data_IF_868982136521
#
_entry.id   IF_868982136521
#
_cell.length_a   1.000
_cell.length_b   1.000
_cell.length_c   1.000
_cell.angle_alpha   90.00
_cell.angle_beta   90.00
_cell.angle_gamma   90.00
#
_symmetry.space_group_name_H-M   'P 1'
#
loop_
_entity.id
_entity.type
_entity.pdbx_description
1 polymer ?
#
# COMPACT_ATOMS: atom_id res chain seq x y z
N UNK A 1 13.03 -1.71 -38.45
CA UNK A 1 12.02 -0.65 -38.84
C UNK A 1 11.98 -0.31 -37.87
N UNK A 2 12.28 1.16 -38.16
CA UNK A 2 11.61 2.38 -37.05
C UNK A 2 10.37 2.06 -36.43
N UNK A 3 10.31 3.12 -35.21
CA UNK A 3 9.03 3.15 -34.34
C UNK A 3 8.52 4.49 -34.39
N UNK A 4 7.34 4.77 -34.23
CA UNK A 4 6.63 5.74 -33.71
C UNK A 4 5.74 5.62 -32.78
N UNK A 5 4.80 6.98 -32.25
CA UNK A 5 4.01 6.39 -30.98
C UNK A 5 4.07 5.55 -29.95
N UNK A 6 5.25 6.08 -29.14
CA UNK A 6 5.97 5.01 -28.46
C UNK A 6 5.04 5.29 -26.97
N UNK A 7 4.50 4.60 -26.57
CA UNK A 7 3.84 4.89 -24.93
C UNK A 7 4.43 3.07 -23.95
N UNK A 8 5.27 4.24 -23.11
CA UNK A 8 5.67 3.68 -21.88
C UNK A 8 5.13 3.10 -20.99
N UNK A 9 4.02 2.42 -20.38
CA UNK A 9 3.61 2.26 -19.36
C UNK A 9 4.19 1.39 -18.12
N UNK A 10 4.64 2.31 -16.72
CA UNK A 10 5.38 2.13 -15.65
C UNK A 10 4.26 2.26 -14.47
N UNK A 11 3.97 1.10 -13.72
CA UNK A 11 3.80 0.80 -12.48
C UNK A 11 4.41 1.05 -11.29
N UNK A 12 4.10 1.95 -10.63
CA UNK A 12 5.47 2.12 -9.62
C UNK A 12 5.07 0.98 -8.16
N UNK A 13 5.62 0.66 -7.58
CA UNK A 13 5.69 0.07 -6.49
C UNK A 13 5.33 0.49 -5.20
N UNK A 14 4.31 0.28 -4.33
CA UNK A 14 3.45 1.22 -2.85
C UNK A 14 4.56 2.26 -2.33
N UNK A 15 4.37 3.44 -2.44
CA UNK A 15 5.52 4.49 -1.34
C UNK A 15 6.04 5.08 -2.38
N UNK A 16 5.58 4.81 -3.48
CA UNK A 16 6.56 5.90 -4.85
C UNK A 16 5.28 6.83 -5.05
N UNK A 17 5.97 8.45 -5.48
CA UNK A 17 5.42 9.19 -6.02
C UNK A 17 5.90 10.05 -6.83
N UNK A 18 5.50 10.03 -8.05
CA UNK A 18 6.21 10.55 -9.51
C UNK A 18 6.26 12.04 -8.97
N UNK A 19 7.43 12.40 -9.43
CA UNK A 19 7.96 13.90 -9.65
C UNK A 19 7.61 14.75 -11.53
N UNK A 20 6.25 14.60 -12.15
CA UNK A 20 6.03 15.13 -13.10
C UNK A 20 7.14 16.52 -14.18
N UNK A 21 7.61 16.95 -13.45
CA UNK A 21 8.59 18.27 -13.94
C UNK A 21 9.86 17.40 -14.03
N UNK A 22 10.51 16.24 -13.35
CA UNK A 22 11.55 15.69 -13.74
C UNK A 22 11.87 15.00 -14.66
N UNK A 23 10.76 14.62 -15.57
CA UNK A 23 11.15 14.05 -16.71
C UNK A 23 11.91 14.26 -17.50
N UNK A 24 12.90 13.74 -18.27
CA UNK A 24 13.80 13.99 -19.23
C UNK A 24 13.78 12.82 -20.02
N UNK A 25 13.75 13.31 -21.64
CA UNK A 25 13.70 12.06 -22.88
C UNK A 25 15.17 12.29 -23.64
N UNK A 26 15.74 11.21 -23.99
CA UNK A 26 17.19 11.54 -25.00
C UNK A 26 17.08 10.57 -25.59
N UNK A 27 17.08 10.49 -26.90
CA UNK A 27 17.12 9.51 -28.42
C UNK A 27 18.83 9.73 -28.83
N UNK A 28 19.39 8.58 -28.47
CA UNK A 28 20.82 9.14 -28.76
C UNK A 28 21.40 10.39 -27.48
N UNK A 29 21.89 11.41 -28.27
CA UNK A 29 22.48 12.41 -28.34
C UNK A 29 21.15 14.13 -28.11
N UNK A 30 20.13 13.75 -28.76
CA UNK A 30 19.27 14.47 -29.22
C UNK A 30 18.07 14.49 -27.61
N UNK A 31 18.32 15.60 -27.11
CA UNK A 31 16.61 15.86 -25.66
C UNK A 31 15.78 15.52 -26.90
N UNK A 32 14.62 15.16 -26.36
CA UNK A 32 13.37 14.71 -26.40
C UNK A 32 12.34 15.05 -26.06
N UNK A 33 11.04 15.61 -26.47
CA UNK A 33 9.84 16.01 -25.92
C UNK A 33 9.31 14.30 -25.22
N UNK A 34 8.79 14.51 -24.14
CA UNK A 34 7.92 13.31 -23.52
C UNK A 34 6.79 14.20 -22.48
N UNK A 35 5.40 13.36 -23.23
CA UNK A 35 4.63 13.61 -22.38
C UNK A 35 4.41 13.03 -21.11
N UNK A 36 3.52 13.02 -19.96
CA UNK A 36 3.24 12.65 -19.21
C UNK A 36 1.57 12.62 -18.37
N UNK A 37 1.40 11.48 -17.81
CA UNK A 37 0.06 10.91 -17.47
C UNK A 37 0.05 10.10 -16.22
N UNK A 38 -0.53 10.81 -15.35
CA UNK A 38 -0.59 9.86 -13.90
C UNK A 38 -1.81 9.55 -13.45
N UNK A 39 -1.92 7.90 -13.24
CA UNK A 39 -3.14 7.37 -12.47
C UNK A 39 -3.02 6.55 -11.51
N UNK A 40 -2.77 6.93 -10.19
CA UNK A 40 -2.13 6.43 -8.95
C UNK A 40 -1.08 6.18 -9.20
N UNK A 41 -0.67 5.01 -9.28
CA UNK A 41 0.68 4.44 -9.55
C UNK A 41 1.05 4.11 -10.79
N UNK A 42 -0.10 4.22 -11.55
CA UNK A 42 0.89 4.04 -13.06
C UNK A 42 1.04 5.10 -14.01
N UNK A 43 1.96 4.77 -14.29
CA UNK A 43 2.36 6.37 -14.99
C UNK A 43 2.74 6.25 -16.57
N UNK A 44 2.35 6.83 -17.33
CA UNK A 44 2.33 6.68 -19.05
C UNK A 44 3.32 7.71 -19.37
N UNK A 45 4.52 7.56 -20.28
CA UNK A 45 4.90 8.22 -20.81
C UNK A 45 4.74 7.92 -22.05
N UNK A 46 4.92 9.11 -23.47
CA UNK A 46 4.57 9.62 -24.65
C UNK A 46 5.10 10.45 -25.24
N UNK A 47 5.72 9.97 -26.31
CA UNK A 47 6.26 10.44 -27.19
C UNK A 47 6.05 10.44 -28.92
N UNK A 48 5.90 11.30 -29.44
CA UNK A 48 5.86 11.50 -31.04
C UNK A 48 7.19 11.39 -31.77
N UNK A 49 8.30 11.21 -31.03
CA UNK A 49 9.55 11.14 -32.00
C UNK A 49 10.02 9.33 -32.80
N UNK A 50 9.99 9.77 -33.93
CA UNK A 50 10.44 8.44 -34.34
C UNK A 50 11.77 7.93 -33.76
N UNK A 51 11.91 6.39 -33.27
CA UNK A 51 13.05 6.02 -33.07
C UNK A 51 13.78 5.21 -33.92
N UNK A 52 14.90 5.63 -34.65
CA UNK A 52 15.12 4.58 -36.11
C UNK A 52 15.31 3.00 -35.38
N UNK A 53 15.77 2.60 -36.27
CA UNK A 53 16.58 1.10 -36.58
C UNK A 53 18.07 1.26 -35.47
N UNK A 54 17.74 0.36 -34.23
CA UNK A 54 19.05 0.17 -33.08
C UNK A 54 18.95 1.78 -32.39
N UNK A 55 17.83 2.87 -32.64
CA UNK A 55 18.25 4.11 -31.64
C UNK A 55 17.41 3.27 -30.21
N UNK A 56 18.07 4.22 -29.14
CA UNK A 56 17.36 3.98 -27.72
C UNK A 56 16.88 5.21 -27.35
N UNK A 57 15.71 5.17 -26.91
CA UNK A 57 15.00 6.16 -26.25
C UNK A 57 15.41 5.96 -24.79
N UNK A 58 15.91 7.00 -24.03
CA UNK A 58 16.26 6.95 -22.08
C UNK A 58 15.39 8.39 -22.18
N UNK A 59 14.41 7.62 -21.06
CA UNK A 59 13.38 8.13 -20.03
C UNK A 59 13.79 7.88 -18.66
N UNK A 60 14.42 9.43 -18.17
CA UNK A 60 14.78 9.77 -16.69
C UNK A 60 13.59 9.95 -16.00
N UNK A 61 13.59 9.86 -14.57
CA UNK A 61 12.44 10.44 -14.11
C UNK A 61 13.06 10.39 -12.81
N UNK A 62 12.29 10.99 -11.56
CA UNK A 62 12.65 11.51 -10.14
C UNK A 62 10.75 10.83 -9.78
N UNK A 63 11.14 9.75 -8.40
CA UNK A 63 10.40 9.48 -7.67
C UNK A 63 10.70 9.94 -5.85
N UNK A 64 9.42 10.33 -5.18
CA UNK A 64 9.91 10.50 -4.02
C UNK A 64 9.50 9.61 -3.14
N UNK A 65 10.13 9.05 -2.28
CA UNK A 65 9.80 7.84 -1.38
C UNK A 65 9.02 8.30 0.10
N UNK A 66 7.84 7.84 0.25
CA UNK A 66 6.88 8.15 1.51
C UNK A 66 8.02 6.99 2.59
N UNK A 67 7.14 7.04 3.24
CA UNK A 67 7.33 5.59 4.59
C UNK A 67 7.01 4.18 3.95
N UNK A 68 5.69 4.36 3.17
CA UNK A 68 4.80 3.01 2.81
C UNK A 68 6.03 2.33 2.07
N UNK A 69 6.51 2.75 0.92
CA UNK A 69 7.74 2.19 0.56
C UNK A 69 8.57 1.27 1.28
N UNK A 70 8.49 1.39 2.62
CA UNK A 70 9.23 0.46 3.22
C UNK A 70 8.42 -0.79 3.47
N UNK A 71 7.08 -0.62 3.14
CA UNK A 71 6.17 -1.89 3.29
C UNK A 71 5.72 -2.61 2.11
N UNK A 72 6.32 -1.72 1.09
CA UNK A 72 5.44 -2.10 -0.63
C UNK A 72 6.96 -3.33 -0.56
N UNK A 73 6.79 -4.37 -2.00
CA UNK A 73 7.49 -5.22 -2.65
C UNK A 73 8.47 -4.00 -3.05
N UNK A 74 8.85 -2.69 -3.65
CA UNK A 74 9.43 -2.26 -4.31
C UNK A 74 9.47 -2.76 -5.44
N UNK A 75 9.00 -3.40 -6.16
CA UNK A 75 8.58 -3.95 -7.74
C UNK A 75 8.19 -2.78 -8.34
N UNK A 76 9.42 -2.32 -9.23
CA UNK A 76 8.91 -1.82 -10.54
C UNK A 76 8.58 -2.52 -11.49
N UNK A 77 7.60 -2.09 -12.66
CA UNK A 77 7.13 -2.76 -13.79
C UNK A 77 6.51 -1.56 -14.81
N UNK A 78 7.25 -2.17 -15.83
CA UNK A 78 6.87 -1.00 -16.98
C UNK A 78 6.79 -2.31 -18.88
N UNK A 79 5.99 -1.72 -19.63
CA UNK A 79 5.48 -2.07 -20.46
C UNK A 79 5.77 -1.13 -21.34
N UNK A 80 6.03 -1.90 -22.72
CA UNK A 80 5.95 -0.94 -24.06
C UNK A 80 5.29 -1.35 -25.01
N UNK A 81 4.43 -0.11 -25.57
CA UNK A 81 3.66 -0.05 -26.58
C UNK A 81 4.30 0.98 -27.53
N UNK A 82 4.06 0.41 -29.37
CA UNK A 82 4.90 1.38 -30.33
C UNK A 82 3.92 0.84 -31.47
N UNK A 83 4.05 1.66 -32.70
CA UNK A 83 3.53 0.94 -34.17
C UNK A 83 4.97 1.37 -35.24
N UNK A 84 4.72 0.80 -35.83
CA UNK A 84 5.60 0.87 -36.83
C UNK A 84 5.40 1.39 -37.92
N UNK A 85 6.75 2.25 -38.03
CA UNK A 85 6.94 3.40 -39.27
C UNK A 85 6.32 3.15 -40.58
N UNK A 86 6.48 1.32 -40.83
CA UNK A 86 6.59 0.92 -42.61
C UNK A 86 4.72 0.73 -42.65
N UNK A 87 4.50 0.25 -41.97
CA UNK A 87 2.97 -0.57 -42.17
C UNK A 87 1.83 0.03 -40.72
N UNK A 88 2.28 1.00 -39.70
CA UNK A 88 1.78 1.39 -38.44
C UNK A 88 1.04 -0.08 -37.74
N UNK A 89 1.40 -1.22 -38.19
CA UNK A 89 1.96 -2.45 -36.99
C UNK A 89 1.90 -2.18 -35.59
N UNK A 90 0.78 -2.41 -34.61
CA UNK A 90 1.09 -2.30 -33.27
C UNK A 90 2.15 -3.40 -32.97
N UNK A 91 3.24 -3.18 -32.32
CA UNK A 91 4.20 -4.04 -31.68
C UNK A 91 4.00 -3.70 -29.94
N UNK A 92 4.59 -4.83 -29.24
CA UNK A 92 4.57 -4.41 -27.59
C UNK A 92 5.76 -5.12 -27.19
N UNK A 93 5.84 -4.93 -26.16
CA UNK A 93 7.20 -5.40 -25.33
C UNK A 93 7.07 -5.59 -23.90
N UNK A 94 7.28 -6.15 -22.82
CA UNK A 94 7.34 -6.26 -21.20
C UNK A 94 6.19 -7.42 -20.89
N UNK A 95 6.59 -7.56 -19.58
CA UNK A 95 7.05 -6.54 -18.24
C UNK A 95 7.97 -6.83 -18.52
N UNK A 96 8.99 -5.79 -18.10
CA UNK A 96 10.18 -5.28 -17.87
C UNK A 96 10.07 -5.17 -16.57
N UNK A 97 10.55 -5.66 -15.56
CA UNK A 97 10.55 -5.66 -14.11
C UNK A 97 11.79 -5.76 -13.39
N UNK A 98 11.75 -4.31 -12.34
CA UNK A 98 12.99 -4.42 -11.89
C UNK A 98 12.68 -4.14 -10.08
N UNK A 99 13.15 -4.38 -9.20
CA UNK A 99 13.11 -4.86 -7.34
C UNK A 99 13.94 -3.64 -7.04
N UNK A 100 13.67 -2.86 -6.50
CA UNK A 100 13.99 -1.52 -5.78
C UNK A 100 14.39 -2.11 -3.95
N UNK A 101 15.35 -2.36 -3.56
CA UNK A 101 15.55 -2.09 -2.20
C UNK A 101 15.70 -0.96 -1.28
N UNK A 102 14.36 -1.04 -0.67
CA UNK A 102 14.24 0.02 0.07
C UNK A 102 14.76 0.03 1.42
N UNK A 103 15.53 1.24 1.86
CA UNK A 103 16.21 0.92 3.14
C UNK A 103 15.71 2.54 4.32
N UNK A 104 15.51 1.99 5.54
CA UNK A 104 15.28 3.29 6.82
C UNK A 104 16.34 4.35 6.39
N UNK A 105 16.07 5.52 6.39
CA UNK A 105 17.08 6.42 6.88
C UNK A 105 17.61 6.34 8.01
N UNK A 106 19.17 6.44 8.08
CA UNK A 106 19.59 6.65 9.59
C UNK A 106 18.66 7.49 10.65
N UNK A 107 18.17 8.35 10.42
CA UNK A 107 17.29 9.05 11.25
C UNK A 107 15.72 8.50 11.64
N UNK A 108 15.29 7.25 10.59
CA UNK A 108 14.00 7.01 10.86
C UNK A 108 13.75 7.08 11.96
N UNK A 109 12.04 7.64 13.03
CA UNK A 109 11.96 7.21 13.70
C UNK A 109 10.79 6.52 14.16
N UNK A 110 10.52 5.91 12.60
CA UNK A 110 9.53 4.76 12.27
C UNK A 110 9.33 3.93 13.56
N UNK A 111 7.81 3.85 13.91
CA UNK A 111 7.49 2.69 15.08
C UNK A 111 6.86 1.41 14.46
N UNK A 112 6.29 1.08 15.29
CA UNK A 112 5.33 -0.24 14.90
C UNK A 112 3.81 -0.71 16.00
N UNK A 113 2.85 -0.64 14.99
CA UNK A 113 1.97 -0.84 15.44
C UNK A 113 1.33 -2.40 15.83
N UNK A 114 0.92 -2.56 16.78
CA UNK A 114 0.58 -4.05 16.70
C UNK A 114 -0.98 -4.40 17.54
N UNK A 115 -1.45 -5.14 17.03
CA UNK A 115 -2.72 -5.43 17.89
C UNK A 115 -3.08 -6.61 17.47
N UNK A 116 -4.38 -7.07 18.48
CA UNK A 116 -5.34 -8.18 17.68
C UNK A 116 -6.62 -7.97 18.01
N UNK A 117 -7.28 -8.75 17.06
CA UNK A 117 -8.84 -9.07 17.55
C UNK A 117 -9.23 -10.26 17.94
N UNK A 118 -10.04 -10.12 18.86
CA UNK A 118 -10.02 -10.87 20.05
C UNK A 118 -11.75 -11.23 20.53
N UNK A 119 -11.96 -12.30 20.65
CA UNK A 119 -13.26 -12.29 21.69
C UNK A 119 -13.57 -11.93 23.16
N UNK A 120 -14.08 -10.67 23.26
CA UNK A 120 -14.09 -10.43 24.63
C UNK A 120 -15.34 -11.11 25.09
N UNK A 121 -15.15 -11.76 26.24
CA UNK A 121 -15.65 -12.78 26.80
C UNK A 121 -16.15 -12.10 28.15
N UNK A 122 -16.23 -11.41 28.68
CA UNK A 122 -16.03 -10.71 30.17
C UNK A 122 -16.80 -8.76 30.09
N UNK A 123 -16.51 -8.62 28.38
CA UNK A 123 -16.95 -7.22 28.23
C UNK A 123 -16.34 -6.05 29.35
N UNK A 124 -14.86 -6.40 29.16
CA UNK A 124 -13.94 -5.39 30.01
C UNK A 124 -12.92 -4.45 28.76
N UNK A 125 -13.10 -5.02 27.53
CA UNK A 125 -12.13 -4.50 26.36
C UNK A 125 -10.56 -4.96 26.44
N UNK A 126 -10.30 -5.50 27.51
CA UNK A 126 -8.97 -5.98 27.83
C UNK A 126 -9.10 -7.19 27.50
N UNK A 127 -7.57 -8.05 26.26
CA UNK A 127 -7.50 -9.28 25.93
C UNK A 127 -6.74 -10.30 27.22
N UNK A 128 -7.30 -10.96 27.54
CA UNK A 128 -6.93 -12.09 28.66
C UNK A 128 -7.01 -13.19 28.60
N UNK A 129 -6.42 -14.31 29.31
CA UNK A 129 -6.44 -15.46 28.92
C UNK A 129 -7.75 -15.88 28.79
N UNK A 130 -7.91 -17.25 28.21
CA UNK A 130 -9.12 -18.18 27.56
C UNK A 130 -10.14 -16.77 26.57
N UNK A 131 -9.34 -15.89 26.19
CA UNK A 131 -10.41 -15.13 24.99
C UNK A 131 -9.19 -15.34 23.66
N UNK A 132 -10.13 -15.85 22.89
CA UNK A 132 -9.56 -16.39 21.49
C UNK A 132 -9.84 -15.28 20.62
N UNK A 133 -8.16 -15.06 20.19
CA UNK A 133 -8.47 -14.75 18.83
C UNK A 133 -8.68 -14.66 17.87
N UNK A 134 -9.52 -13.73 16.67
CA UNK A 134 -10.74 -14.00 15.49
C UNK A 134 -9.37 -13.67 14.32
N UNK A 135 -9.03 -14.67 13.63
CA UNK A 135 -8.37 -14.32 12.44
C UNK A 135 -9.10 -14.18 11.39
N UNK A 136 -8.25 -13.41 9.84
CA UNK A 136 -9.26 -12.91 8.69
C UNK A 136 -9.97 -11.83 9.05
N UNK A 137 -9.63 -11.04 10.32
CA UNK A 137 -10.28 -10.06 10.67
C UNK A 137 -9.64 -9.02 9.88
N UNK A 138 -10.03 -7.86 9.20
CA UNK A 138 -9.35 -6.58 7.96
C UNK A 138 -9.44 -5.44 8.87
N UNK A 139 -8.61 -4.69 9.36
CA UNK A 139 -8.67 -3.49 9.52
C UNK A 139 -7.91 -2.27 8.61
N UNK A 140 -8.80 -1.32 8.45
CA UNK A 140 -8.50 -0.32 7.68
C UNK A 140 -7.38 0.73 8.48
N UNK A 141 -6.02 1.36 8.09
CA UNK A 141 -5.88 2.44 8.54
C UNK A 141 -6.10 3.84 7.95
N UNK A 142 -5.65 4.30 8.66
CA UNK A 142 -6.26 6.22 8.07
C UNK A 142 -5.69 6.48 6.42
N UNK A 143 -4.88 5.65 5.95
CA UNK A 143 -3.73 6.04 5.25
C UNK A 143 -3.94 4.65 4.00
N UNK A 144 -4.98 3.99 4.18
CA UNK A 144 -5.95 3.16 3.44
C UNK A 144 -5.20 2.00 3.00
N UNK A 145 -3.72 1.64 4.14
CA UNK A 145 -3.61 0.32 4.48
C UNK A 145 -4.70 -0.45 5.00
N UNK A 146 -4.76 -2.20 4.13
CA UNK A 146 -5.76 -3.21 4.72
C UNK A 146 -5.00 -3.98 5.22
N UNK A 147 -5.06 -4.06 6.19
CA UNK A 147 -4.36 -5.50 7.15
C UNK A 147 -5.56 -6.53 7.41
N UNK A 148 -4.44 -7.95 7.80
CA UNK A 148 -5.68 -8.69 7.86
C UNK A 148 -4.93 -9.70 8.98
N UNK A 149 -5.82 -10.14 10.24
CA UNK A 149 -5.08 -10.85 11.31
C UNK A 149 -4.77 -12.06 10.60
N UNK A 150 -3.85 -12.92 11.82
CA UNK A 150 -3.17 -14.40 11.68
C UNK A 150 -4.05 -15.21 12.13
N UNK A 151 -3.44 -16.46 12.21
CA UNK A 151 -4.81 -17.34 12.57
C UNK A 151 -4.96 -17.41 14.41
N UNK A 152 -4.23 -16.54 14.95
CA UNK A 152 -4.13 -15.89 16.35
C UNK A 152 -4.64 -14.86 16.45
N UNK A 153 -5.40 -13.89 15.22
CA UNK A 153 -5.90 -12.94 15.66
C UNK A 153 -5.05 -12.10 16.03
N UNK A 154 -3.84 -11.29 15.36
CA UNK A 154 -2.95 -10.99 15.64
C UNK A 154 -2.52 -10.11 14.47
N UNK A 155 -1.67 -9.05 14.23
CA UNK A 155 -1.69 -8.17 12.73
C UNK A 155 -0.38 -7.24 14.27
N UNK A 156 0.45 -6.95 12.85
CA UNK A 156 1.45 -5.66 12.95
C UNK A 156 1.24 -5.24 11.88
N UNK A 157 2.03 -3.76 12.38
CA UNK A 157 2.15 -2.44 11.00
C UNK A 157 3.54 -2.51 11.25
N UNK A 158 4.54 -2.48 10.04
CA UNK A 158 6.20 -2.03 10.92
C UNK A 158 6.21 -0.47 9.88
N UNK A 159 7.44 -0.03 10.40
CA UNK A 159 7.54 1.38 9.40
C UNK A 159 6.29 2.24 9.68
N UNK A 160 5.51 2.44 10.78
CA UNK A 160 4.43 3.12 11.07
C UNK A 160 5.31 4.61 11.15
N UNK A 161 4.96 5.81 11.02
CA UNK A 161 4.83 7.06 11.16
C UNK A 161 4.93 7.69 12.70
N UNK A 162 5.46 8.20 13.71
CA UNK A 162 5.41 9.23 14.52
C UNK A 162 3.93 9.90 14.49
N UNK A 163 3.02 9.47 15.23
CA UNK A 163 1.94 10.47 15.18
C UNK A 163 0.77 9.34 15.60
N UNK A 164 -0.58 10.18 15.65
CA UNK A 164 -1.32 9.96 15.70
C UNK A 164 -1.84 8.43 14.13
N UNK A 165 -2.47 7.54 14.53
CA UNK A 165 -3.16 6.59 13.49
C UNK A 165 -4.39 6.18 14.37
N UNK A 166 -5.56 6.08 13.27
CA UNK A 166 -6.91 6.10 13.21
C UNK A 166 -6.79 4.39 12.08
N UNK A 167 -7.51 3.27 13.07
CA UNK A 167 -7.48 1.94 13.00
C UNK A 167 -9.23 2.14 12.61
N UNK A 168 -9.77 1.11 11.56
CA UNK A 168 -11.49 0.63 11.55
C UNK A 168 -10.87 -0.84 11.70
N UNK A 169 -12.13 -1.56 12.29
CA UNK A 169 -12.01 -2.80 12.35
C UNK A 169 -13.41 -3.03 11.04
N UNK A 170 -13.04 -3.73 10.08
CA UNK A 170 -14.37 -4.00 9.21
C UNK A 170 -15.48 -5.04 9.36
N UNK A 171 -16.31 -5.13 10.14
CA UNK A 171 -17.11 -5.90 10.85
C UNK A 171 -18.05 -6.79 9.42
N UNK A 172 -17.55 -6.33 8.41
CA UNK A 172 -17.89 -7.54 6.86
C UNK A 172 -17.28 -8.28 6.65
N UNK A 173 -15.78 -8.41 7.42
CA UNK A 173 -14.62 -9.36 7.41
C UNK A 173 -15.09 -10.22 8.26
N UNK A 174 -16.12 -10.25 9.71
CA UNK A 174 -16.37 -10.95 10.74
C UNK A 174 -17.75 -11.54 10.78
N UNK A 175 -18.13 -12.37 9.51
CA UNK A 175 -19.37 -12.85 9.67
C UNK A 175 -19.38 -13.56 11.43
N UNK A 176 -21.02 -14.18 11.55
CA UNK A 176 -21.19 -14.02 13.18
C UNK A 176 -20.70 -13.41 13.69
N UNK A 177 -19.82 -12.35 14.13
CA UNK A 177 -19.47 -11.40 15.34
C UNK A 177 -20.01 -10.22 15.32
N UNK A 178 -19.76 -9.26 16.26
CA UNK A 178 -20.31 -8.02 16.20
C UNK A 178 -19.07 -7.64 16.91
N UNK A 179 -19.53 -5.88 17.70
CA UNK A 179 -18.27 -5.28 18.54
C UNK A 179 -18.78 -5.83 20.22
N UNK A 180 -18.04 -6.13 21.03
CA UNK A 180 -17.82 -6.52 21.82
C UNK A 180 -18.68 -4.77 22.83
N UNK A 181 -19.71 -5.09 23.84
CA UNK A 181 -20.25 -4.30 25.24
C UNK A 181 -18.76 -3.63 25.93
N UNK A 182 -18.82 -2.74 26.14
CA UNK A 182 -17.69 -2.51 27.27
C UNK A 182 -18.32 -1.86 28.28
N UNK A 183 -17.93 -2.73 29.39
CA UNK A 183 -18.78 -2.83 30.51
C UNK A 183 -18.40 -1.55 31.44
N UNK A 184 -16.64 -1.30 31.09
CA UNK A 184 -15.93 -0.57 32.14
C UNK A 184 -15.96 0.71 31.64
N UNK A 185 -15.89 1.27 30.54
CA UNK A 185 -16.46 2.28 29.73
C UNK A 185 -17.62 2.82 29.42
N UNK A 186 -17.51 3.90 29.88
CA UNK A 186 -19.24 4.71 29.79
C UNK A 186 -19.24 4.98 27.71
N UNK A 187 -18.16 5.70 27.13
CA UNK A 187 -18.06 5.47 25.85
C UNK A 187 -18.19 4.39 24.73
N UNK A 188 -18.34 3.18 25.94
CA UNK A 188 -19.00 1.67 24.93
C UNK A 188 -17.60 1.88 24.01
N UNK A 189 -17.76 0.29 23.60
CA UNK A 189 -16.89 -0.14 22.47
C UNK A 189 -16.93 0.27 20.84
N UNK A 190 -15.84 0.59 20.25
CA UNK A 190 -16.37 1.51 18.63
C UNK A 190 -15.14 0.43 18.24
N UNK A 191 -15.96 0.58 16.60
CA UNK A 191 -15.17 0.07 15.50
C UNK A 191 -14.11 0.69 15.29
N UNK A 192 -13.61 2.00 15.48
CA UNK A 192 -12.40 2.65 15.62
C UNK A 192 -11.31 2.83 16.64
N UNK A 193 -9.97 2.79 16.66
CA UNK A 193 -9.13 3.30 17.43
C UNK A 193 -8.37 4.46 16.97
N UNK A 194 -8.04 5.24 17.76
CA UNK A 194 -6.94 5.58 17.70
C UNK A 194 -6.31 5.75 18.80
N UNK A 195 -4.65 6.00 18.48
CA UNK A 195 -3.52 5.17 19.42
C UNK A 195 -2.28 6.55 18.21
N UNK A 196 -1.60 6.93 19.69
CA UNK A 196 -0.74 7.62 19.92
C UNK A 196 1.12 6.57 19.08
N UNK A 197 1.52 6.91 18.35
CA UNK A 197 2.78 5.96 18.10
C UNK A 197 4.40 7.48 18.58
N UNK A 198 4.88 6.90 19.37
CA UNK A 198 6.11 7.73 19.56
C UNK A 198 7.02 7.33 18.91
N UNK A 199 7.94 8.42 18.57
CA UNK A 199 8.91 7.96 17.95
C UNK A 199 9.93 7.03 18.08
N UNK A 200 10.20 6.16 17.33
CA UNK A 200 10.84 4.84 17.27
C UNK A 200 10.25 3.67 18.14
N UNK A 201 9.13 3.96 18.87
CA UNK A 201 8.15 3.24 19.70
C UNK A 201 7.47 2.22 19.16
N UNK A 202 6.64 1.84 20.29
CA UNK A 202 5.50 0.47 19.39
C UNK A 202 4.03 0.80 20.52
N UNK A 203 3.13 0.84 19.87
CA UNK A 203 1.72 0.95 20.34
C UNK A 203 0.59 -0.19 20.02
N UNK A 204 0.06 -0.75 20.45
CA UNK A 204 -1.33 -1.46 20.78
C UNK A 204 -2.25 -0.73 20.02
N UNK A 205 -3.00 -1.55 19.48
CA UNK A 205 -4.10 -1.47 19.02
C UNK A 205 -5.01 -2.37 18.83
N UNK A 206 -5.88 -2.54 20.29
CA UNK A 206 -6.86 -4.14 19.50
C UNK A 206 -8.44 -3.76 19.63
N UNK A 207 -8.92 -4.73 19.21
CA UNK A 207 -10.40 -4.72 19.06
C UNK A 207 -11.03 -6.32 19.34
N UNK A 208 -12.04 -5.56 19.82
CA UNK A 208 -12.79 -6.34 21.14
C UNK A 208 -14.54 -6.64 20.47
N UNK A 209 -14.49 -8.42 19.95
CA UNK A 209 -15.55 -8.63 19.38
C UNK A 209 -16.22 -9.55 20.04
N UNK A 210 -17.99 -9.92 20.18
CA UNK A 210 -18.37 -11.03 20.26
C UNK A 210 -19.00 -11.35 19.30
N UNK A 211 -19.20 -12.85 19.54
CA UNK A 211 -20.42 -13.46 19.06
C UNK A 211 -21.72 -12.81 18.61
N UNK A 212 -22.56 -12.76 17.22
CA UNK A 212 -23.38 -12.29 17.01
C UNK A 212 -24.64 -13.08 17.53
N UNK A 213 -24.73 -14.21 17.58
CA UNK A 213 -25.13 -15.20 18.33
C UNK A 213 -25.24 -15.66 19.46
N UNK A 214 -25.66 -15.51 20.48
CA UNK A 214 -25.67 -15.95 21.68
C UNK A 214 -25.47 -17.53 21.54
N UNK A 215 -24.77 -17.76 22.33
CA UNK A 215 -25.10 -19.14 23.19
C UNK A 215 -26.03 -19.21 24.12
N UNK A 216 -27.35 -19.95 23.82
CA UNK A 216 -28.40 -20.30 25.00
C UNK A 216 -27.54 -20.06 26.11
N UNK A 217 -27.77 -19.63 26.75
CA UNK A 217 -27.60 -19.93 28.40
C UNK A 217 -28.43 -20.45 29.13
N UNK A 218 -28.34 -21.62 28.81
CA UNK A 218 -28.63 -23.39 29.75
C UNK A 218 -28.55 -22.80 31.62
#
# INVERSE_FOLDING_TARGET
VGLNDVVVSDQFPLGFKFLPESVRGELGEETVTVTTESNGSNITFRTDTTIPVNGVLNIAYAAKLSPDAMRGSGRNTANVNAERVDNNFAVKDGPATHLLKIRPGITSDCGTIIGRVFVDKNFDGEQQAGEPGVPNAVIFLENGNRITTDADGLYSVKNALPGKHTGVLDLYSLPGYTLAPNVKFKERNSQSRLVNLEPGGMVRMNFAVTPSFGEDRK
#
